data_IF_244122889537
#
_entry.id   IF_244122889537
#
_cell.length_a   1.000
_cell.length_b   1.000
_cell.length_c   1.000
_cell.angle_alpha   90.00
_cell.angle_beta   90.00
_cell.angle_gamma   90.00
#
_symmetry.space_group_name_H-M   'P 1'
#
loop_
_entity.id
_entity.type
_entity.pdbx_description
1 polymer ?
#
# COMPACT_ATOMS: atom_id res chain seq x y z
N UNK A 1 -13.01 -6.38 15.50
CA UNK A 1 -12.81 -6.86 14.26
C UNK A 1 -11.24 -5.85 13.41
N UNK A 2 -10.31 -6.33 13.11
CA UNK A 2 -9.27 -6.00 12.70
C UNK A 2 -9.50 -5.37 11.67
N UNK A 3 -8.99 -4.12 11.03
CA UNK A 3 -8.84 -3.69 9.80
C UNK A 3 -8.23 -4.00 8.91
N UNK A 4 -8.63 -4.08 7.84
CA UNK A 4 -8.26 -4.37 6.84
C UNK A 4 -8.01 -3.40 5.44
N UNK A 5 -6.81 -3.54 4.33
CA UNK A 5 -7.02 -2.65 3.28
C UNK A 5 -8.27 -2.75 2.66
N UNK A 6 -8.29 -1.00 2.60
CA UNK A 6 -9.71 -0.83 1.91
C UNK A 6 -9.23 0.06 0.28
N UNK A 7 -8.02 0.57 0.30
CA UNK A 7 -7.80 1.19 -1.00
C UNK A 7 -5.91 1.66 -0.99
N UNK A 8 -4.85 1.80 -1.99
CA UNK A 8 -4.22 2.06 -2.17
C UNK A 8 -3.36 3.59 -2.60
N UNK A 9 -2.99 4.62 -2.46
CA UNK A 9 -2.89 5.37 -3.46
C UNK A 9 -1.49 6.00 -2.65
N UNK A 10 -1.30 6.99 -4.08
CA UNK A 10 -0.12 7.55 -4.11
C UNK A 10 0.11 8.99 -4.49
N UNK A 11 1.15 9.45 -3.55
CA UNK A 11 1.24 11.31 -3.29
C UNK A 11 2.52 11.50 -3.90
N UNK A 12 2.89 12.17 -4.54
CA UNK A 12 4.24 12.62 -4.89
C UNK A 12 5.25 11.09 -4.08
N UNK A 13 5.88 10.99 -3.09
CA UNK A 13 7.06 10.18 -2.77
C UNK A 13 6.36 9.32 -1.43
N UNK A 14 5.35 9.76 -1.59
CA UNK A 14 4.19 9.01 -0.25
C UNK A 14 3.27 7.77 -0.42
N UNK A 15 3.42 6.72 -0.26
CA UNK A 15 1.95 5.78 -0.50
C UNK A 15 0.98 6.16 0.84
N UNK A 16 -0.42 5.91 0.86
CA UNK A 16 -1.48 6.28 1.26
C UNK A 16 -2.25 5.12 1.37
N UNK A 17 -2.38 4.30 2.59
CA UNK A 17 -3.31 3.23 2.93
C UNK A 17 -4.53 3.31 3.52
N UNK A 18 -5.49 3.40 3.30
CA UNK A 18 -6.73 3.64 3.90
C UNK A 18 -6.95 1.88 4.20
N UNK A 19 -7.86 1.78 5.44
CA UNK A 19 -8.38 0.41 6.29
C UNK A 19 -10.00 0.55 6.04
N UNK A 20 -10.63 0.03 5.94
CA UNK A 20 -11.93 -0.30 6.44
C UNK A 20 -12.83 0.03 7.75
N UNK A 21 -11.77 0.59 8.71
CA UNK A 21 -12.52 1.22 9.54
C UNK A 21 -12.36 2.80 9.03
N UNK A 22 -11.68 3.26 8.21
CA UNK A 22 -11.75 4.73 7.96
C UNK A 22 -11.14 5.18 8.13
N UNK A 23 -9.52 4.72 8.81
CA UNK A 23 -8.32 5.04 8.89
C UNK A 23 -7.40 5.39 7.77
N UNK A 24 -6.60 6.35 8.10
CA UNK A 24 -5.31 6.26 7.10
C UNK A 24 -3.63 6.55 7.58
N UNK A 25 -3.09 5.79 6.60
CA UNK A 25 -2.21 5.68 6.80
C UNK A 25 -1.16 6.06 6.05
N UNK A 26 0.45 6.50 6.26
CA UNK A 26 1.31 6.62 5.13
C UNK A 26 2.41 6.40 5.55
N UNK A 27 3.46 5.90 4.28
CA UNK A 27 4.57 5.40 4.44
C UNK A 27 5.67 6.42 3.42
N UNK A 28 6.65 6.23 3.28
CA UNK A 28 7.68 6.97 2.72
C UNK A 28 8.22 5.71 1.59
N UNK A 29 8.16 6.45 0.14
CA UNK A 29 8.16 5.46 -0.62
C UNK A 29 10.26 4.69 -0.72
N UNK A 30 10.71 5.52 -0.02
CA UNK A 30 11.82 4.99 0.10
C UNK A 30 11.76 3.82 0.93
N UNK A 31 10.93 3.71 1.84
CA UNK A 31 10.64 2.12 2.21
C UNK A 31 10.84 1.20 1.22
N UNK A 32 10.66 1.47 0.31
CA UNK A 32 9.79 0.44 -0.83
C UNK A 32 10.24 0.61 -2.11
N UNK A 33 11.86 -0.17 -2.16
CA UNK A 33 12.36 0.72 -3.33
C UNK A 33 12.12 0.18 -4.77
N UNK A 34 11.06 -0.77 -4.73
CA UNK A 34 10.88 -1.49 -5.80
C UNK A 34 9.75 -0.65 -6.02
N UNK A 35 8.78 0.22 -5.59
CA UNK A 35 7.32 0.89 -5.68
C UNK A 35 7.89 2.22 -6.08
N UNK A 36 9.22 2.62 -5.26
CA UNK A 36 9.92 4.04 -5.71
C UNK A 36 10.29 3.85 -6.87
N UNK A 37 10.93 3.07 -7.71
CA UNK A 37 11.40 2.96 -9.01
C UNK A 37 10.30 2.71 -10.07
N UNK A 38 9.27 2.24 -9.46
CA UNK A 38 8.06 2.29 -10.71
C UNK A 38 7.45 3.30 -11.20
N UNK A 39 6.94 3.14 -12.31
CA UNK A 39 5.89 4.12 -13.51
C UNK A 39 4.68 4.01 -12.22
N UNK A 40 3.82 5.41 -12.46
CA UNK A 40 2.58 5.85 -11.91
C UNK A 40 1.91 4.75 -12.24
N UNK A 41 2.04 4.58 -13.61
CA UNK A 41 1.10 3.33 -14.07
C UNK A 41 1.02 2.00 -13.03
N UNK A 42 2.50 1.71 -13.14
CA UNK A 42 2.52 0.45 -12.91
C UNK A 42 1.91 0.23 -10.78
N UNK A 43 2.27 1.60 -10.20
CA UNK A 43 1.91 1.92 -9.11
C UNK A 43 0.73 1.55 -8.61
N UNK A 44 -0.62 2.11 -9.77
CA UNK A 44 -1.83 1.69 -9.76
C UNK A 44 -2.27 0.60 -10.34
N UNK A 45 -1.54 -0.83 -10.68
CA UNK A 45 -1.58 -2.21 -11.09
C UNK A 45 -1.32 -2.85 -9.91
N UNK A 46 -2.43 -2.75 -8.58
CA UNK A 46 -2.28 -3.39 -7.45
C UNK A 46 -3.25 -4.73 -7.25
N UNK A 47 -3.05 -5.02 -6.63
CA UNK A 47 -4.19 -6.34 -5.58
C UNK A 47 -4.55 -6.55 -4.54
N UNK A 48 -5.13 -5.98 -4.11
CA UNK A 48 -5.65 -6.62 -2.48
C UNK A 48 -5.49 -7.74 -2.19
N UNK A 49 -5.24 -8.61 -1.02
CA UNK A 49 -5.16 -9.74 -1.30
C UNK A 49 -6.40 -10.09 -0.39
N UNK A 50 -7.08 -11.36 -0.14
CA UNK A 50 -8.31 -12.08 -0.34
C UNK A 50 -8.74 -11.58 1.07
N UNK A 51 -8.05 -11.36 2.11
CA UNK A 51 -8.24 -11.61 3.40
C UNK A 51 -8.01 -9.52 3.50
N UNK A 52 -7.70 -8.85 2.84
CA UNK A 52 -7.21 -7.79 2.96
C UNK A 52 -6.13 -7.83 4.03
N UNK A 53 -5.54 -8.43 4.39
CA UNK A 53 -4.13 -8.52 4.70
C UNK A 53 -3.10 -7.84 4.41
N UNK A 54 -2.61 -7.97 2.65
CA UNK A 54 -1.66 -7.62 2.02
C UNK A 54 -2.14 -7.22 1.06
N UNK A 55 -1.08 -6.37 -0.05
CA UNK A 55 -1.35 -5.93 -1.41
C UNK A 55 -0.20 -6.21 -2.30
N UNK A 56 -0.56 -6.43 -3.41
CA UNK A 56 0.52 -7.01 -4.58
C UNK A 56 0.61 -6.79 -5.65
N UNK A 57 2.02 -6.59 -6.13
CA UNK A 57 1.83 -5.82 -7.31
C UNK A 57 2.08 -6.88 -8.53
N UNK A 58 2.02 -7.76 -8.95
CA UNK A 58 2.38 -7.97 -10.35
C UNK A 58 3.63 -8.39 -10.87
N UNK A 59 3.32 -7.37 -11.09
CA UNK A 59 4.39 -6.53 -12.54
C UNK A 59 5.73 -6.34 -11.64
N UNK A 60 5.68 -6.06 -10.66
CA UNK A 60 6.69 -5.66 -9.96
C UNK A 60 7.11 -6.66 -8.34
N UNK A 61 6.72 -8.09 -8.91
CA UNK A 61 6.94 -8.88 -7.84
C UNK A 61 6.72 -8.76 -6.17
N UNK A 62 6.02 -7.64 -6.09
CA UNK A 62 6.22 -7.21 -4.65
C UNK A 62 5.06 -7.33 -4.06
N UNK A 63 5.23 -7.93 -2.74
CA UNK A 63 3.94 -8.27 -1.67
C UNK A 63 4.11 -7.42 -0.58
N UNK A 64 3.17 -6.65 0.07
CA UNK A 64 3.37 -6.13 1.25
C UNK A 64 2.48 -6.02 1.72
N UNK A 65 2.62 -6.66 3.07
CA UNK A 65 1.79 -7.00 4.63
C UNK A 65 0.85 -5.77 5.08
N UNK A 66 -0.10 -5.64 5.59
CA UNK A 66 -1.16 -4.60 6.26
C UNK A 66 0.20 -4.05 7.52
N UNK A 67 0.34 -5.01 8.15
CA UNK A 67 1.49 -4.19 9.27
C UNK A 67 2.93 -3.35 8.75
N UNK A 68 2.52 -3.37 7.69
CA UNK A 68 4.40 -2.56 6.97
C UNK A 68 3.70 -1.27 6.38
N UNK A 69 1.91 -1.10 6.32
CA UNK A 69 1.85 -0.36 5.78
C UNK A 69 1.15 1.19 6.77
N UNK A 70 0.89 0.23 7.83
CA UNK A 70 0.16 1.11 9.03
C UNK A 70 0.56 1.31 9.92
N UNK A 71 1.95 1.92 9.77
CA UNK A 71 2.90 1.91 10.89
C UNK A 71 2.59 3.55 10.96
N UNK A 72 2.35 4.43 10.54
CA UNK A 72 2.22 6.18 10.67
C UNK A 72 0.60 6.34 10.31
N UNK A 73 0.25 6.55 11.24
CA UNK A 73 -1.36 7.26 11.20
C UNK A 73 -1.66 8.57 10.87
N UNK A 74 -2.26 8.87 10.08
CA UNK A 74 -2.63 10.24 9.40
C UNK A 74 -3.53 11.06 10.76
#
# INVERSE_FOLDING_TARGET
>A
MEPKIKHIDFVGSMIYTTTTDGQKYYRSLDEFPLLKKASPTERMQYRIGKFGDDVRWETLDEDIHISSLTKQKL
#
